data_IF_722394007697
#
_entry.id   IF_722394007697
#
_cell.length_a   1.000
_cell.length_b   1.000
_cell.length_c   1.000
_cell.angle_alpha   90.00
_cell.angle_beta   90.00
_cell.angle_gamma   90.00
#
_symmetry.space_group_name_H-M   'P 1'
#
loop_
_entity.id
_entity.type
_entity.pdbx_description
1 polymer ?
#
# COMPACT_ATOMS: atom_id res chain seq x y z
N UNK A 1 -17.05 6.73 -8.21
CA UNK A 1 -16.47 7.94 -8.94
C UNK A 1 -15.40 7.01 -9.68
N UNK A 2 -14.19 6.85 -9.39
CA UNK A 2 -13.33 6.24 -10.14
C UNK A 2 -13.47 5.49 -10.90
N UNK A 3 -14.81 4.69 -11.41
CA UNK A 3 -14.79 3.71 -12.41
C UNK A 3 -15.39 4.45 -13.78
N UNK A 4 -16.84 5.21 -12.88
CA UNK A 4 -17.75 5.82 -13.83
C UNK A 4 -16.81 7.13 -14.55
N UNK A 5 -16.12 7.75 -13.82
CA UNK A 5 -15.31 9.59 -14.07
C UNK A 5 -14.24 9.39 -15.07
N UNK A 6 -13.63 8.14 -13.76
CA UNK A 6 -12.02 8.36 -14.06
C UNK A 6 -11.11 7.46 -15.01
N UNK A 7 -12.36 6.44 -15.58
CA UNK A 7 -12.09 5.67 -17.01
C UNK A 7 -10.88 4.34 -16.32
N UNK A 8 -10.81 4.18 -14.93
CA UNK A 8 -10.49 2.84 -14.41
C UNK A 8 -11.26 1.35 -15.20
N UNK A 9 -10.47 1.13 -16.16
CA UNK A 9 -11.12 -0.34 -16.41
C UNK A 9 -11.00 -1.07 -15.55
N UNK A 10 -9.85 -1.61 -14.23
CA UNK A 10 -9.70 -1.87 -13.33
C UNK A 10 -9.88 -1.32 -12.32
N UNK A 11 -10.64 -1.32 -11.05
CA UNK A 11 -10.50 -0.85 -9.79
C UNK A 11 -9.05 -1.29 -8.90
N UNK A 12 -8.21 -1.20 -8.64
CA UNK A 12 -6.84 -1.84 -8.10
C UNK A 12 -7.43 -2.07 -6.40
N UNK A 13 -6.83 -2.60 -5.74
CA UNK A 13 -7.19 -3.61 -4.39
C UNK A 13 -7.85 -2.47 -3.22
N UNK A 14 -8.76 -2.66 -2.50
CA UNK A 14 -9.14 -1.87 -1.29
C UNK A 14 -8.12 -2.54 -0.21
N UNK A 15 -7.97 -1.67 0.95
CA UNK A 15 -6.86 -1.84 1.79
C UNK A 15 -7.47 -3.10 3.16
N UNK A 16 -8.54 -2.81 3.62
CA UNK A 16 -9.15 -4.33 3.81
C UNK A 16 -8.55 -5.57 2.52
N UNK A 17 -9.02 -5.76 1.22
CA UNK A 17 -8.15 -7.05 0.99
C UNK A 17 -6.77 -7.47 0.79
N UNK A 18 -5.79 -6.43 1.02
CA UNK A 18 -4.71 -6.65 0.95
C UNK A 18 -4.14 -6.76 2.39
N UNK A 19 -4.82 -6.02 3.26
CA UNK A 19 -4.56 -6.94 4.88
C UNK A 19 -4.66 -8.12 4.81
N UNK A 20 -6.21 -8.58 4.30
CA UNK A 20 -6.85 -9.98 4.49
C UNK A 20 -5.92 -10.77 3.92
N UNK A 21 -4.96 -10.57 2.89
CA UNK A 21 -4.04 -11.53 2.15
C UNK A 21 -2.20 -11.10 3.02
N UNK A 22 -1.96 -10.10 3.52
CA UNK A 22 -1.26 -9.90 4.85
C UNK A 22 -1.70 -11.15 5.92
N UNK A 23 -2.23 -11.20 6.33
CA UNK A 23 -3.05 -12.48 7.23
C UNK A 23 -2.71 -13.60 6.88
N UNK A 24 -3.17 -13.91 5.68
CA UNK A 24 -2.77 -15.09 5.01
C UNK A 24 -1.82 -15.89 4.39
N UNK A 25 -0.57 -14.48 4.22
CA UNK A 25 0.60 -14.91 4.26
C UNK A 25 1.45 -14.95 5.19
N UNK A 26 1.24 -14.89 6.50
CA UNK A 26 2.12 -14.63 7.84
C UNK A 26 2.66 -13.50 7.81
N UNK A 27 2.10 -11.50 7.08
CA UNK A 27 2.76 -10.38 7.33
C UNK A 27 1.92 -9.64 8.56
N UNK A 28 2.70 -9.09 9.23
CA UNK A 28 2.10 -8.04 10.13
C UNK A 28 2.12 -6.91 9.28
N UNK A 29 0.80 -6.28 8.98
CA UNK A 29 0.55 -4.75 8.65
C UNK A 29 1.39 -3.51 9.66
N UNK A 30 2.59 -2.71 9.07
CA UNK A 30 2.97 -1.70 9.35
C UNK A 30 2.89 -0.64 8.78
N UNK A 31 2.28 -0.26 7.70
CA UNK A 31 2.08 0.91 7.10
C UNK A 31 1.31 0.99 6.01
N UNK A 32 0.09 1.71 6.03
CA UNK A 32 -0.11 2.12 4.60
C UNK A 32 -0.27 3.01 4.36
N UNK A 33 -0.20 3.61 2.89
CA UNK A 33 0.01 4.90 2.89
C UNK A 33 -0.46 5.56 1.11
N UNK A 34 -1.44 6.38 1.35
CA UNK A 34 -1.92 7.01 -0.01
C UNK A 34 -1.30 7.75 -0.13
N UNK A 35 -0.62 7.72 -1.63
CA UNK A 35 0.26 8.75 -2.42
C UNK A 35 -0.88 9.46 -3.48
N UNK A 36 -1.31 10.58 -3.02
CA UNK A 36 -2.10 11.38 -4.19
C UNK A 36 -1.41 12.22 -4.55
N UNK A 37 -1.65 12.43 -6.00
CA UNK A 37 -0.98 12.94 -6.96
C UNK A 37 -1.81 12.80 -8.46
N UNK A 38 -2.52 13.77 -8.81
CA UNK A 38 -3.40 14.32 -9.84
C UNK A 38 -4.77 13.02 -10.32
N UNK A 39 -4.27 12.11 -11.49
CA UNK A 39 -5.18 11.54 -12.33
C UNK A 39 -5.27 10.18 -11.49
N UNK A 40 -4.02 9.83 -11.04
CA UNK A 40 -4.21 8.61 -10.55
C UNK A 40 -3.56 8.12 -9.17
N UNK A 41 -4.68 8.13 -7.98
CA UNK A 41 -4.41 7.29 -6.41
C UNK A 41 -3.92 6.43 -6.91
N UNK A 42 -2.57 6.46 -5.89
CA UNK A 42 -1.53 4.74 -5.26
C UNK A 42 -1.36 4.44 -4.28
N UNK A 43 -1.61 3.42 -4.05
CA UNK A 43 -1.26 3.01 -2.30
C UNK A 43 -0.58 2.18 -2.26
N UNK A 44 0.16 2.29 -1.39
CA UNK A 44 1.59 1.61 -0.48
C UNK A 44 1.20 0.87 0.47
N UNK A 45 1.37 -0.53 0.79
CA UNK A 45 1.37 -1.78 2.35
C UNK A 45 2.60 -1.92 1.95
N UNK A 46 2.75 -1.66 3.49
CA UNK A 46 4.29 -2.25 3.80
C UNK A 46 3.84 -3.35 5.37
N UNK A 47 4.09 -4.54 4.33
CA UNK A 47 4.09 -5.54 5.60
C UNK A 47 5.13 -6.20 6.29
N UNK A 48 5.74 -6.79 7.74
CA UNK A 48 6.93 -7.72 8.22
C UNK A 48 6.48 -8.78 8.35
N UNK A 49 7.55 -9.51 8.35
CA UNK A 49 7.23 -11.19 8.77
C UNK A 49 7.08 -11.23 10.24
N UNK A 50 6.22 -11.54 10.80
CA UNK A 50 5.92 -11.71 12.30
C UNK A 50 6.69 -12.88 12.68
N UNK A 51 7.57 -12.72 13.83
CA UNK A 51 8.32 -13.13 14.09
C UNK A 51 10.21 -12.57 14.15
N UNK A 52 10.25 -12.16 12.97
CA UNK A 52 11.42 -11.77 12.50
C UNK A 52 11.75 -10.36 13.12
N UNK A 53 12.87 -9.54 13.77
CA UNK A 53 13.26 -8.30 14.03
C UNK A 53 13.70 -7.79 12.75
N UNK A 54 12.89 -7.35 11.69
CA UNK A 54 13.49 -6.46 10.62
C UNK A 54 14.30 -5.68 11.03
N UNK A 55 15.29 -5.44 10.32
CA UNK A 55 16.33 -4.10 10.67
C UNK A 55 15.52 -3.16 10.24
N UNK A 56 15.39 -2.05 10.84
CA UNK A 56 14.95 -0.74 10.95
C UNK A 56 15.94 0.29 10.45
N UNK A 57 16.18 -0.04 8.70
CA UNK A 57 16.54 0.96 7.74
C UNK A 57 16.57 2.62 7.80
N UNK A 58 16.93 3.11 7.85
CA UNK A 58 16.48 4.66 7.74
C UNK A 58 16.01 5.00 6.71
N UNK A 59 14.89 5.63 6.81
CA UNK A 59 14.27 6.20 5.79
C UNK A 59 14.82 7.01 4.93
N UNK A 60 15.21 7.24 3.82
CA UNK A 60 15.26 8.12 3.16
C UNK A 60 13.99 8.78 2.24
N UNK A 61 14.32 10.13 2.86
CA UNK A 61 13.06 10.43 2.14
C UNK A 61 13.26 11.24 0.56
N UNK A 62 12.45 10.55 -0.23
CA UNK A 62 12.53 10.84 -1.74
C UNK A 62 12.00 12.29 -2.01
N UNK A 63 12.28 13.15 -2.14
CA UNK A 63 11.82 14.26 -2.47
C UNK A 63 11.25 13.80 -3.96
N UNK A 64 9.76 14.53 -3.78
CA UNK A 64 9.29 13.95 -5.37
C UNK A 64 9.41 15.57 -6.35
N UNK A 65 9.52 15.17 -7.67
CA UNK A 65 10.43 16.08 -8.49
C UNK A 65 9.15 17.03 -9.25
#
# INVERSE_FOLDING_TARGET
ELRTREGHVRLGFSDEQMLGWFSKAGLAPVQTQTLEGGALTVKLWLGRKAGQPGEQLPVNEVKAA
#
